data_IF_730832748590
#
_entry.id   IF_730832748590
#
_cell.length_a   1.000
_cell.length_b   1.000
_cell.length_c   1.000
_cell.angle_alpha   90.00
_cell.angle_beta   90.00
_cell.angle_gamma   90.00
#
_symmetry.space_group_name_H-M   'P 1'
#
loop_
_entity.id
_entity.type
_entity.pdbx_description
1 polymer ?
#
# COMPACT_ATOMS: atom_id res chain seq x y z
N UNK A 1 -6.10 -34.97 35.04
CA UNK A 1 -6.48 -34.36 34.63
C UNK A 1 -6.02 -34.60 32.74
N UNK A 2 -7.44 -34.73 32.21
CA UNK A 2 -7.09 -35.66 30.33
C UNK A 2 -6.80 -34.38 29.62
N UNK A 3 -5.68 -34.83 28.58
CA UNK A 3 -5.49 -34.04 27.67
C UNK A 3 -6.70 -33.14 27.00
N UNK A 4 -6.57 -32.01 26.71
CA UNK A 4 -7.88 -31.17 25.68
C UNK A 4 -7.91 -32.51 24.40
N UNK A 5 -9.01 -32.70 24.16
CA UNK A 5 -9.37 -33.15 22.75
C UNK A 5 -8.66 -32.68 21.43
N UNK A 6 -8.08 -33.83 20.61
CA UNK A 6 -7.67 -33.18 19.49
C UNK A 6 -8.63 -31.91 18.82
N UNK A 7 -8.17 -31.19 17.63
CA UNK A 7 -9.35 -30.35 17.10
C UNK A 7 -10.22 -31.23 16.15
N UNK A 8 -11.07 -30.37 16.16
CA UNK A 8 -12.34 -31.09 15.42
C UNK A 8 -12.07 -31.11 14.04
N UNK A 9 -11.27 -30.18 13.32
CA UNK A 9 -11.10 -30.18 12.50
C UNK A 9 -9.88 -30.36 11.25
N UNK A 10 -9.38 -31.23 12.46
CA UNK A 10 -7.58 -31.29 12.20
C UNK A 10 -6.96 -30.47 11.83
N UNK A 11 -7.25 -29.10 12.98
CA UNK A 11 -6.70 -28.27 12.98
C UNK A 11 -5.33 -28.27 13.66
N UNK A 12 -4.06 -28.00 13.51
CA UNK A 12 -2.89 -28.12 13.85
C UNK A 12 -2.09 -27.08 14.24
N UNK A 13 -2.23 -26.64 15.92
CA UNK A 13 -1.49 -25.35 15.99
C UNK A 13 -0.07 -24.78 15.67
N UNK A 14 1.07 -26.21 15.77
CA UNK A 14 2.33 -25.86 15.59
C UNK A 14 2.55 -25.85 14.53
N UNK A 15 1.31 -26.24 13.60
CA UNK A 15 1.72 -26.07 12.21
C UNK A 15 1.13 -24.57 11.41
N UNK A 16 0.28 -24.39 12.50
CA UNK A 16 -0.46 -22.41 12.12
C UNK A 16 1.05 -21.98 12.54
N UNK A 17 1.67 -21.94 13.35
CA UNK A 17 2.74 -21.52 14.04
C UNK A 17 3.93 -21.22 12.77
N UNK A 18 4.40 -22.41 12.66
CA UNK A 18 5.03 -22.41 11.52
C UNK A 18 4.86 -21.48 10.15
N UNK A 19 3.69 -21.89 9.70
CA UNK A 19 3.33 -21.23 8.26
C UNK A 19 3.39 -19.68 8.61
N UNK A 20 2.62 -18.83 9.76
CA UNK A 20 3.16 -17.81 10.37
C UNK A 20 4.53 -17.20 10.59
N UNK A 21 5.25 -17.91 10.95
CA UNK A 21 6.65 -17.79 11.03
C UNK A 21 7.17 -17.89 9.64
N UNK A 22 7.10 -18.48 8.55
CA UNK A 22 7.59 -18.80 7.54
C UNK A 22 7.19 -17.40 6.36
N UNK A 23 5.51 -17.16 6.63
CA UNK A 23 5.08 -16.36 6.13
C UNK A 23 5.76 -14.86 6.47
N UNK A 24 6.22 -14.34 7.61
CA UNK A 24 6.87 -13.37 8.14
C UNK A 24 8.03 -13.31 7.40
N UNK A 25 8.96 -14.28 7.57
CA UNK A 25 9.99 -14.39 6.66
C UNK A 25 10.13 -13.94 5.38
N UNK A 26 9.45 -14.77 4.78
CA UNK A 26 9.25 -14.01 3.46
C UNK A 26 9.40 -12.77 3.40
N UNK A 27 7.85 -12.21 3.72
CA UNK A 27 7.50 -10.76 3.41
C UNK A 27 8.99 -10.23 3.90
N UNK A 28 9.39 -10.34 5.51
CA UNK A 28 10.84 -9.59 5.64
C UNK A 28 11.82 -9.62 4.15
N UNK A 29 12.02 -10.82 3.70
CA UNK A 29 12.96 -10.70 2.68
C UNK A 29 12.49 -10.08 1.61
N UNK A 30 11.48 -9.89 1.47
CA UNK A 30 11.07 -9.00 -0.03
C UNK A 30 10.95 -7.57 0.19
N UNK A 31 10.84 -7.35 1.40
CA UNK A 31 11.12 -5.94 2.13
C UNK A 31 12.73 -5.76 1.92
N UNK A 32 13.48 -6.40 2.46
CA UNK A 32 15.03 -5.92 2.26
C UNK A 32 15.23 -6.33 0.70
N UNK A 33 15.04 -7.13 -0.18
CA UNK A 33 15.35 -7.21 -1.40
C UNK A 33 14.66 -5.42 -2.14
N UNK A 34 13.56 -5.05 -1.66
CA UNK A 34 13.01 -3.55 -2.25
C UNK A 34 14.15 -2.91 -2.07
N UNK A 35 14.59 -2.64 -0.23
CA UNK A 35 15.57 -1.99 -0.38
C UNK A 35 16.76 -2.04 -1.18
N UNK A 36 17.30 -2.91 -1.24
CA UNK A 36 18.56 -2.98 -2.12
C UNK A 36 18.25 -2.52 -3.59
N UNK A 37 17.10 -2.88 -3.93
CA UNK A 37 17.02 -2.48 -5.58
C UNK A 37 16.32 -0.83 -5.51
N UNK A 38 16.31 -0.16 -4.75
CA UNK A 38 15.62 1.01 -4.92
C UNK A 38 17.29 1.95 -5.60
N UNK A 39 16.48 3.42 -6.27
CA UNK A 39 17.62 4.29 -6.90
C UNK A 39 16.61 5.37 -7.48
N UNK A 40 17.27 6.12 -8.42
CA UNK A 40 17.30 7.18 -8.96
C UNK A 40 15.39 7.46 -9.20
N UNK A 41 14.79 6.48 -9.44
CA UNK A 41 13.26 6.59 -10.00
C UNK A 41 12.66 6.75 -8.63
N UNK A 42 13.00 5.78 -7.46
CA UNK A 42 12.38 6.31 -5.82
C UNK A 42 12.69 7.97 -5.58
N UNK A 43 13.70 8.38 -5.64
CA UNK A 43 14.28 9.58 -5.18
C UNK A 43 13.91 10.58 -5.62
N UNK A 44 13.38 10.21 -7.54
CA UNK A 44 13.15 11.25 -8.71
C UNK A 44 10.96 11.63 -7.71
N UNK A 45 10.44 10.37 -7.19
CA UNK A 45 9.14 10.05 -7.17
C UNK A 45 9.03 11.13 -6.15
N UNK A 46 10.19 11.01 -4.67
CA UNK A 46 9.88 11.36 -3.78
C UNK A 46 10.18 13.16 -4.02
N UNK A 47 11.06 13.59 -5.07
CA UNK A 47 10.95 14.61 -5.28
C UNK A 47 10.25 15.87 -5.60
N UNK A 48 9.61 14.88 -6.83
CA UNK A 48 8.39 15.47 -7.48
C UNK A 48 7.05 15.58 -6.25
N UNK A 49 6.82 15.04 -5.39
CA UNK A 49 5.79 14.81 -4.49
C UNK A 49 6.20 15.94 -3.44
N UNK A 50 7.84 16.17 -2.81
CA UNK A 50 7.92 17.09 -2.30
C UNK A 50 7.80 18.61 -2.50
N UNK A 51 8.22 18.75 -4.18
CA UNK A 51 8.20 20.23 -5.35
C UNK A 51 6.51 20.26 -5.71
N UNK A 52 5.86 19.91 -5.15
CA UNK A 52 4.63 19.47 -5.97
C UNK A 52 3.76 20.66 -5.03
N UNK A 53 3.46 21.87 -5.73
CA UNK A 53 2.77 23.22 -5.51
C UNK A 53 1.43 23.00 -5.34
N UNK A 54 0.68 21.97 -5.96
CA UNK A 54 -0.90 21.23 -5.52
C UNK A 54 -1.11 19.95 -4.81
N UNK A 55 -1.32 19.21 -4.68
CA UNK A 55 -1.93 18.06 -4.24
C UNK A 55 -1.28 16.83 -4.69
N UNK A 56 -0.95 15.93 -3.86
CA UNK A 56 -0.56 14.15 -4.23
C UNK A 56 -2.20 13.80 -4.80
N UNK A 57 -2.53 13.29 -5.64
CA UNK A 57 -3.35 12.46 -5.95
C UNK A 57 -3.10 11.21 -5.70
N UNK A 58 -3.65 10.12 -5.29
CA UNK A 58 -3.56 8.72 -5.15
C UNK A 58 -4.60 8.12 -6.38
N UNK A 59 -4.30 7.10 -7.10
CA UNK A 59 -5.17 6.42 -7.64
C UNK A 59 -4.60 4.94 -7.66
N UNK A 60 -5.96 4.09 -7.77
CA UNK A 60 -5.68 2.27 -7.67
C UNK A 60 -6.52 1.52 -8.26
N UNK A 61 -7.10 0.17 -7.74
CA UNK A 61 -7.64 -0.52 -8.02
C UNK A 61 -7.48 -1.47 -7.19
N UNK A 62 -8.71 -2.45 -6.71
CA UNK A 62 -8.44 -3.78 -6.25
C UNK A 62 -7.51 -3.39 -4.64
N UNK A 63 -6.56 -4.19 -4.68
CA UNK A 63 -5.89 -4.27 -2.96
C UNK A 63 -4.81 -3.30 -3.58
N UNK A 64 -4.59 -2.52 -4.85
CA UNK A 64 -3.46 -1.01 -4.57
C UNK A 64 -4.49 0.04 -4.32
N UNK A 65 -5.61 -0.13 -4.71
CA UNK A 65 -6.39 0.79 -4.26
C UNK A 65 -6.36 0.79 -2.57
N UNK A 66 -7.07 -0.25 -1.84
CA UNK A 66 -6.38 0.25 -0.41
C UNK A 66 -5.45 0.94 -0.16
N UNK A 67 -4.05 -0.08 -0.73
CA UNK A 67 -2.96 0.56 -0.34
C UNK A 67 -2.86 2.11 -0.52
N UNK A 68 -3.36 2.19 -1.92
CA UNK A 68 -3.69 3.86 -2.13
C UNK A 68 -4.10 4.84 -1.31
N UNK A 69 -5.26 4.22 -0.54
CA UNK A 69 -6.13 5.36 -0.01
C UNK A 69 -5.27 5.16 1.79
N UNK A 70 -4.37 4.37 1.91
CA UNK A 70 -3.45 4.21 3.40
C UNK A 70 -2.43 5.76 2.96
N UNK A 71 -1.95 5.13 1.86
CA UNK A 71 -1.05 6.41 1.39
C UNK A 71 -1.07 7.76 1.07
N UNK A 72 -2.55 7.71 0.63
CA UNK A 72 -3.16 9.05 1.03
C UNK A 72 -3.52 9.62 2.06
N UNK A 73 -4.29 9.00 2.95
CA UNK A 73 -4.31 9.46 4.12
C UNK A 73 -3.04 9.43 5.09
N UNK A 74 -2.10 8.92 4.59
CA UNK A 74 -0.71 9.18 5.87
C UNK A 74 -0.41 10.58 5.36
N UNK A 75 -0.19 10.69 4.46
CA UNK A 75 0.32 12.10 3.70
C UNK A 75 -0.28 12.92 4.01
N UNK A 76 -1.36 13.10 4.09
CA UNK A 76 -2.37 14.08 4.19
C UNK A 76 -2.48 14.49 5.73
N UNK A 77 -2.26 13.25 6.52
CA UNK A 77 -2.06 13.69 8.17
C UNK A 77 -0.54 14.09 8.25
N UNK A 78 0.69 13.96 7.72
CA UNK A 78 1.81 14.40 8.04
C UNK A 78 2.00 15.74 7.55
N UNK A 79 0.74 16.45 6.89
CA UNK A 79 1.22 17.71 5.90
C UNK A 79 1.81 17.66 4.88
N UNK A 80 0.86 16.44 4.00
CA UNK A 80 1.23 16.62 2.61
C UNK A 80 -0.19 16.80 2.01
N UNK A 81 -1.08 17.53 1.75
CA UNK A 81 -2.07 17.91 0.77
C UNK A 81 -2.19 16.67 -0.66
N UNK A 82 -2.61 15.35 0.13
CA UNK A 82 -3.31 14.33 -0.76
C UNK A 82 -4.88 13.81 -0.68
N UNK A 83 -5.54 12.88 -1.50
CA UNK A 83 -6.48 12.69 -1.56
C UNK A 83 -6.57 11.55 -2.59
N UNK A 84 -7.00 10.69 -2.45
CA UNK A 84 -7.53 9.36 -3.22
C UNK A 84 -8.76 9.01 -4.25
N UNK A 85 -8.31 8.77 -5.76
CA UNK A 85 -9.71 8.88 -6.57
C UNK A 85 -9.26 7.41 -7.14
N UNK A 86 -10.60 6.64 -7.32
CA UNK A 86 -10.95 5.34 -7.48
C UNK A 86 -10.50 5.90 -9.30
N UNK A 87 -9.68 5.24 -9.80
CA UNK A 87 -10.10 5.40 -11.33
C UNK A 87 -11.20 4.95 -12.30
N UNK A 88 -12.02 4.37 -11.48
CA UNK A 88 -13.62 3.92 -12.25
C UNK A 88 -14.35 6.12 -11.75
N UNK A 89 -14.44 5.98 -10.52
CA UNK A 89 -14.51 7.83 -10.58
C UNK A 89 -13.70 8.43 -11.45
N UNK A 90 -12.73 8.18 -11.94
CA UNK A 90 -12.09 9.03 -12.52
C UNK A 90 -12.79 9.15 -13.93
N UNK A 91 -12.57 8.34 -14.54
CA UNK A 91 -14.06 7.96 -15.67
C UNK A 91 -14.83 8.65 -15.41
N UNK A 92 -15.65 8.74 -14.17
CA UNK A 92 -16.63 9.36 -14.47
C UNK A 92 -17.08 10.91 -13.93
N UNK A 93 -16.27 11.39 -14.22
CA UNK A 93 -15.81 12.99 -13.98
C UNK A 93 -15.12 13.40 -13.16
N UNK A 94 -14.55 12.30 -11.93
CA UNK A 94 -13.87 12.87 -10.87
C UNK A 94 -12.14 13.43 -11.10
N UNK A 95 -11.89 12.96 -12.69
CA UNK A 95 -10.62 13.78 -12.98
C UNK A 95 -10.77 15.22 -13.11
N UNK A 96 -11.59 15.71 -13.15
CA UNK A 96 -11.81 16.83 -12.84
C UNK A 96 -11.56 17.70 -11.56
N UNK A 97 -11.65 16.92 -10.89
CA UNK A 97 -10.99 17.31 -9.29
C UNK A 97 -9.31 17.46 -9.58
N UNK A 98 -8.53 17.18 -10.73
CA UNK A 98 -7.24 17.03 -10.54
C UNK A 98 -6.69 18.95 -11.44
N UNK A 99 -5.82 19.54 -10.83
CA UNK A 99 -5.82 20.98 -11.26
C UNK A 99 -4.11 21.26 -11.58
N UNK A 100 -3.69 22.22 -12.50
CA UNK A 100 -2.63 22.16 -12.75
C UNK A 100 -1.79 22.06 -11.70
N UNK A 101 -0.41 21.42 -11.42
CA UNK A 101 0.16 21.35 -10.02
C UNK A 101 0.24 20.18 -9.65
N UNK A 102 -0.89 19.66 -9.61
CA UNK A 102 -0.85 18.26 -8.99
C UNK A 102 -0.08 17.04 -9.61
N UNK A 103 0.36 15.91 -8.43
CA UNK A 103 0.93 15.38 -8.64
C UNK A 103 0.18 13.64 -8.92
N UNK A 104 0.11 12.96 -9.56
CA UNK A 104 -0.56 11.66 -9.49
C UNK A 104 0.08 10.66 -9.50
N UNK A 105 -0.06 10.05 -8.16
CA UNK A 105 0.67 8.54 -7.98
C UNK A 105 -0.21 7.40 -8.42
N UNK A 106 -0.10 6.88 -9.34
CA UNK A 106 -1.26 5.74 -9.93
C UNK A 106 -0.06 4.53 -9.53
N UNK A 107 -1.18 3.28 -8.76
CA UNK A 107 -0.96 2.24 -7.87
C UNK A 107 -1.02 1.76 -9.24
N UNK A 108 -0.58 0.67 -10.02
CA UNK A 108 -0.80 -0.17 -10.51
C UNK A 108 0.03 -2.02 -10.04
N UNK A 109 -1.03 -2.64 -10.89
CA UNK A 109 -0.91 -4.23 -10.20
C UNK A 109 0.40 -4.55 -10.44
#
# INVERSE_FOLDING_TARGET
MSAPPPPATGFDPGRALQLAARTFEIEARALLGLAARQGAGFAQAVQAMLACGGRVVVMGMGKSGHVGRKIAATLASTGTPAFFVHPAEASHGDLGMLVPGDVVLAMVP
#
